data_IF_839657391401
#
_entry.id   IF_839657391401
#
_cell.length_a   1.000
_cell.length_b   1.000
_cell.length_c   1.000
_cell.angle_alpha   90.00
_cell.angle_beta   90.00
_cell.angle_gamma   90.00
#
_symmetry.space_group_name_H-M   'P 1'
#
loop_
_entity.id
_entity.type
_entity.pdbx_description
1 polymer ?
#
# COMPACT_ATOMS: atom_id res chain seq x y z
N UNK A 1 -3.29 6.71 30.21
CA UNK A 1 -3.95 6.48 29.35
C UNK A 1 -4.05 6.13 28.39
N UNK A 2 -4.71 4.72 28.18
CA UNK A 2 -4.32 3.99 26.58
C UNK A 2 -5.01 5.07 25.56
N UNK A 3 -4.32 5.21 24.53
CA UNK A 3 -3.92 5.89 22.99
C UNK A 3 -4.72 3.60 22.56
N UNK A 4 -6.03 4.66 21.51
CA UNK A 4 -6.71 3.19 21.40
C UNK A 4 -6.07 3.35 19.90
N UNK A 5 -5.77 2.56 19.36
CA UNK A 5 -4.92 2.24 17.83
C UNK A 5 -6.07 2.54 17.37
N UNK A 6 -6.63 3.19 16.60
CA UNK A 6 -7.98 3.64 15.99
C UNK A 6 -7.77 3.30 14.25
N UNK A 7 -6.83 3.02 13.84
CA UNK A 7 -6.19 2.81 12.47
C UNK A 7 -6.54 1.61 11.49
N UNK A 8 -6.02 0.80 12.64
CA UNK A 8 -6.40 -0.91 12.54
C UNK A 8 -7.82 -1.18 12.10
N UNK A 9 -8.99 -0.54 13.64
CA UNK A 9 -10.42 -1.00 12.99
C UNK A 9 -10.93 -0.50 11.66
N UNK A 10 -10.13 0.68 11.15
CA UNK A 10 -10.89 1.38 9.81
C UNK A 10 -10.52 0.42 8.88
N UNK A 11 -9.63 -0.32 8.84
CA UNK A 11 -9.26 -0.90 7.72
C UNK A 11 -9.99 -2.39 7.59
N UNK A 12 -10.86 -3.17 8.51
CA UNK A 12 -11.18 -4.01 8.70
C UNK A 12 -13.05 -3.96 8.97
N UNK A 13 -13.30 -2.45 9.01
CA UNK A 13 -14.84 -2.56 8.93
C UNK A 13 -15.75 -2.49 7.18
N UNK A 14 -15.73 -4.29 6.93
CA UNK A 14 -16.71 -4.84 6.19
C UNK A 14 -17.44 -5.18 6.83
N UNK A 15 -18.46 -4.53 7.55
CA UNK A 15 -19.74 -5.00 7.82
C UNK A 15 -20.94 -4.90 6.87
N UNK A 16 -20.97 -6.23 6.82
CA UNK A 16 -22.36 -6.36 5.43
C UNK A 16 -23.59 -5.43 5.33
N UNK A 17 -24.23 -4.52 4.73
CA UNK A 17 -25.49 -4.40 5.35
C UNK A 17 -26.60 -5.04 5.17
N UNK A 18 -26.86 -6.06 6.28
CA UNK A 18 -28.00 -6.29 6.61
C UNK A 18 -28.76 -5.12 7.25
N UNK A 19 -29.47 -4.24 6.00
CA UNK A 19 -31.03 -3.57 6.77
C UNK A 19 -32.01 -4.32 7.80
N UNK A 20 -31.99 -4.19 9.00
CA UNK A 20 -32.97 -4.01 9.22
C UNK A 20 -33.79 -2.95 10.77
N UNK A 21 -34.05 -1.89 9.47
CA UNK A 21 -34.49 -0.55 10.33
C UNK A 21 -36.39 -0.53 10.46
N UNK A 22 -36.69 -0.55 11.87
CA UNK A 22 -37.91 -0.37 11.90
C UNK A 22 -38.88 0.85 11.14
N UNK A 23 -39.67 0.77 10.58
CA UNK A 23 -40.67 1.22 10.15
C UNK A 23 -41.48 2.53 10.94
N UNK A 24 -41.12 4.06 11.29
CA UNK A 24 -41.88 4.43 11.28
C UNK A 24 -42.50 5.38 10.27
N UNK A 25 -43.86 4.92 10.00
CA UNK A 25 -45.00 5.78 9.02
C UNK A 25 -44.52 7.11 9.14
N UNK A 26 -44.81 8.29 8.22
CA UNK A 26 -44.95 9.13 7.39
C UNK A 26 -45.47 9.76 6.21
N UNK A 27 -46.78 9.42 6.22
CA UNK A 27 -47.60 9.67 4.77
C UNK A 27 -47.04 10.92 4.26
N UNK A 28 -46.80 11.14 3.21
CA UNK A 28 -46.75 12.02 2.50
C UNK A 28 -46.96 11.27 0.66
N UNK A 29 -47.62 11.56 0.24
CA UNK A 29 -47.90 11.18 -1.23
C UNK A 29 -47.13 12.65 -2.06
N UNK A 30 -46.24 11.87 -3.13
CA UNK A 30 -45.62 12.67 -4.12
C UNK A 30 -46.06 11.45 -5.34
N UNK A 31 -46.74 11.57 -5.86
CA UNK A 31 -47.08 11.17 -7.62
C UNK A 31 -45.42 11.39 -7.83
N UNK A 32 -45.10 9.60 -8.57
CA UNK A 32 -44.07 9.46 -9.08
C UNK A 32 -44.25 8.83 -10.66
N UNK A 33 -43.88 10.04 -11.35
CA UNK A 33 -43.70 9.49 -12.88
C UNK A 33 -42.93 8.58 -13.16
N UNK A 34 -43.25 7.70 -13.53
CA UNK A 34 -42.13 6.32 -14.02
C UNK A 34 -41.08 7.46 -14.95
N UNK A 35 -39.50 7.22 -14.73
CA UNK A 35 -38.51 7.18 -15.53
C UNK A 35 -37.50 5.92 -15.18
N UNK A 36 -37.91 4.64 -15.12
CA UNK A 36 -37.08 3.14 -15.50
C UNK A 36 -35.98 3.62 -16.72
N UNK A 37 -35.18 4.80 -15.84
CA UNK A 37 -33.72 4.56 -16.80
C UNK A 37 -32.95 3.71 -16.26
N UNK A 38 -32.62 2.20 -16.73
CA UNK A 38 -31.60 0.93 -16.59
C UNK A 38 -30.39 1.78 -16.84
N UNK A 39 -29.29 2.23 -15.86
CA UNK A 39 -27.96 3.13 -16.11
C UNK A 39 -27.42 1.55 -16.64
N UNK A 40 -27.69 1.69 -17.52
CA UNK A 40 -26.02 0.35 -18.14
C UNK A 40 -25.28 1.04 -18.26
N UNK A 41 -24.17 0.34 -17.75
CA UNK A 41 -23.07 0.61 -17.20
C UNK A 41 -22.38 0.10 -18.69
N UNK A 42 -21.71 1.49 -19.12
CA UNK A 42 -20.83 1.05 -20.46
C UNK A 42 -19.64 0.65 -20.18
N UNK A 43 -19.77 -0.89 -20.43
CA UNK A 43 -18.43 -1.67 -20.04
C UNK A 43 -16.98 -1.45 -21.18
N UNK A 44 -16.47 -0.19 -21.16
CA UNK A 44 -16.26 -0.15 -21.89
C UNK A 44 -14.47 0.15 -21.03
N UNK A 45 -13.22 -0.86 -21.53
CA UNK A 45 -12.23 -0.58 -21.19
C UNK A 45 -11.44 0.72 -21.65
N UNK A 46 -12.10 1.51 -22.41
CA UNK A 46 -11.26 2.60 -22.52
C UNK A 46 -12.22 3.26 -21.15
N UNK A 47 -11.07 4.30 -20.70
CA UNK A 47 -11.48 5.44 -19.82
C UNK A 47 -12.73 6.58 -19.64
N UNK A 48 -13.86 6.11 -18.98
CA UNK A 48 -14.91 6.45 -19.37
C UNK A 48 -15.04 8.26 -18.66
N UNK A 49 -14.43 8.64 -18.29
CA UNK A 49 -14.75 9.84 -17.55
C UNK A 49 -12.58 10.49 -17.26
N UNK A 50 -12.53 11.91 -18.20
CA UNK A 50 -11.14 12.88 -17.82
C UNK A 50 -11.90 14.19 -16.97
N UNK A 51 -11.19 14.01 -15.71
CA UNK A 51 -10.80 14.94 -14.80
C UNK A 51 -10.01 15.74 -15.21
N UNK A 52 -10.02 17.14 -14.75
CA UNK A 52 -9.18 18.42 -14.61
C UNK A 52 -8.05 18.15 -13.16
N UNK A 53 -9.26 17.88 -12.26
CA UNK A 53 -9.03 18.50 -10.95
C UNK A 53 -8.89 17.30 -10.18
N UNK A 54 -7.43 16.55 -9.46
CA UNK A 54 -6.89 15.69 -9.32
C UNK A 54 -7.52 15.27 -7.81
N UNK A 55 -8.09 16.36 -6.94
CA UNK A 55 -8.88 16.56 -6.18
C UNK A 55 -9.99 15.78 -5.97
N UNK A 56 -10.75 15.79 -7.11
CA UNK A 56 -12.20 15.27 -7.59
C UNK A 56 -11.93 13.65 -7.39
N UNK A 57 -10.86 13.04 -8.05
CA UNK A 57 -10.79 11.79 -8.08
C UNK A 57 -10.00 10.94 -7.59
N UNK A 58 -8.99 12.16 -6.48
CA UNK A 58 -8.40 11.40 -5.52
C UNK A 58 -8.51 12.04 -3.94
N UNK A 59 -9.03 11.90 -3.96
CA UNK A 59 -9.29 13.06 -2.83
C UNK A 59 -9.81 12.26 -1.56
N UNK A 60 -9.57 10.90 -1.50
CA UNK A 60 -9.25 10.29 -0.36
C UNK A 60 -8.75 9.09 -0.26
N UNK A 61 -7.84 8.26 0.77
CA UNK A 61 -7.19 7.19 0.92
C UNK A 61 -6.51 7.07 -0.25
N UNK A 62 -5.29 8.11 -0.79
CA UNK A 62 -4.13 7.12 -1.46
C UNK A 62 -3.33 6.24 -0.91
N UNK A 63 -4.05 5.09 -1.08
CA UNK A 63 -3.06 3.90 -0.21
C UNK A 63 -1.95 3.78 -1.01
N UNK A 64 -1.35 3.69 -2.30
CA UNK A 64 -0.27 3.56 -3.01
C UNK A 64 0.23 4.94 -4.33
N UNK A 65 0.91 4.63 -4.58
CA UNK A 65 1.66 5.10 -5.75
C UNK A 65 2.86 4.91 -6.27
N UNK A 66 3.12 4.72 -7.85
CA UNK A 66 3.99 4.86 -8.52
C UNK A 66 4.27 5.25 -9.79
N UNK A 67 5.39 5.91 -9.72
CA UNK A 67 5.75 6.61 -11.22
C UNK A 67 6.31 5.40 -12.18
N UNK A 68 5.58 5.25 -13.22
CA UNK A 68 6.38 4.35 -14.59
C UNK A 68 7.05 4.68 -15.43
N UNK A 69 7.78 4.20 -16.15
CA UNK A 69 9.40 4.63 -16.86
C UNK A 69 8.62 5.34 -18.06
N UNK A 70 7.37 5.65 -18.00
CA UNK A 70 6.51 6.47 -19.47
C UNK A 70 6.75 7.91 -18.39
N UNK A 71 6.56 8.04 -17.21
CA UNK A 71 6.28 9.36 -16.32
C UNK A 71 4.86 9.03 -15.94
N UNK A 72 3.91 7.98 -16.46
CA UNK A 72 2.72 8.25 -15.65
C UNK A 72 2.55 7.90 -14.18
N UNK A 73 1.82 9.02 -13.46
CA UNK A 73 1.49 8.53 -11.73
C UNK A 73 0.25 7.25 -12.07
N UNK A 74 0.52 6.32 -11.40
CA UNK A 74 -0.42 5.54 -10.99
C UNK A 74 -1.37 5.26 -9.72
N UNK A 75 -2.28 6.04 -9.19
CA UNK A 75 -2.57 5.93 -7.49
C UNK A 75 -3.16 4.65 -7.25
N UNK A 76 -3.52 3.90 -6.26
CA UNK A 76 -4.01 3.16 -5.71
C UNK A 76 -4.82 3.61 -4.91
N UNK A 77 -6.20 3.55 -4.75
CA UNK A 77 -7.19 4.40 -3.57
C UNK A 77 -7.43 3.08 -2.78
N UNK A 78 -7.90 3.46 -1.69
CA UNK A 78 -8.61 2.62 -0.72
C UNK A 78 -10.27 2.96 -1.13
N UNK A 79 -10.87 2.02 -2.43
CA UNK A 79 -12.35 2.21 -2.28
C UNK A 79 -12.66 2.45 -3.96
N UNK A 80 -11.20 3.22 -4.25
CA UNK A 80 -12.01 3.83 -5.85
C UNK A 80 -11.28 3.45 -6.83
N UNK A 81 -10.30 2.20 -6.75
CA UNK A 81 -10.01 1.75 -7.61
C UNK A 81 -8.43 2.31 -8.08
N UNK A 82 -8.02 1.78 -9.40
CA UNK A 82 -6.93 2.07 -10.03
C UNK A 82 -7.10 3.84 -10.96
N UNK A 83 -6.04 5.00 -10.49
CA UNK A 83 -6.21 6.14 -11.20
C UNK A 83 -4.74 6.54 -12.10
N UNK A 84 -4.82 6.76 -12.99
CA UNK A 84 -3.77 7.57 -13.73
C UNK A 84 -3.58 8.49 -14.41
N UNK A 85 -2.41 9.27 -13.90
CA UNK A 85 -2.32 10.78 -14.52
C UNK A 85 -1.36 10.69 -15.69
N UNK A 86 -1.19 11.29 -16.75
CA UNK A 86 -0.12 11.61 -17.78
C UNK A 86 0.79 12.21 -17.64
N UNK A 87 0.05 13.34 -17.01
CA UNK A 87 1.05 14.84 -16.70
C UNK A 87 -0.10 15.95 -17.82
N UNK A 88 -0.81 15.04 -18.11
CA UNK A 88 -2.35 15.89 -18.67
C UNK A 88 -3.47 15.58 -18.52
N UNK A 89 -3.99 14.69 -18.06
CA UNK A 89 -5.20 13.82 -18.27
C UNK A 89 -4.99 13.03 -16.92
N UNK A 90 -6.16 13.42 -16.02
CA UNK A 90 -6.59 12.28 -14.98
C UNK A 90 -7.75 11.51 -15.13
N UNK A 91 -7.32 10.16 -15.38
CA UNK A 91 -8.49 9.19 -15.72
C UNK A 91 -8.89 7.63 -14.54
N UNK A 92 -9.95 8.05 -14.42
CA UNK A 92 -10.20 6.32 -13.76
C UNK A 92 -10.42 5.19 -14.49
N UNK A 93 -9.64 4.59 -13.95
CA UNK A 93 -9.53 2.64 -15.01
C UNK A 93 -11.40 2.52 -14.07
N UNK A 94 -11.39 1.76 -15.54
CA UNK A 94 -12.81 0.66 -15.35
C UNK A 94 -12.39 -0.65 -15.63
N UNK A 95 -12.51 -1.86 -14.74
CA UNK A 95 -11.44 -2.99 -15.25
C UNK A 95 -13.01 -4.08 -15.45
N UNK A 96 -13.10 -4.48 -16.69
CA UNK A 96 -14.33 -5.51 -17.09
C UNK A 96 -14.55 -6.91 -15.90
N UNK A 97 -15.48 -6.89 -15.19
CA UNK A 97 -15.39 -8.50 -14.22
C UNK A 97 -15.00 -7.67 -13.10
N UNK A 98 -14.17 -6.42 -12.71
CA UNK A 98 -13.70 -6.42 -11.43
C UNK A 98 -14.56 -5.04 -10.51
N UNK A 99 -14.50 -5.06 -9.42
CA UNK A 99 -15.01 -4.29 -8.39
C UNK A 99 -14.85 -3.28 -8.74
N UNK A 100 -15.70 -1.71 -9.21
CA UNK A 100 -15.19 -0.83 -8.86
C UNK A 100 -14.76 0.08 -7.73
N UNK A 101 -15.28 -0.34 -6.71
CA UNK A 101 -14.20 0.25 -5.55
C UNK A 101 -13.36 -1.06 -4.54
N UNK A 102 -12.54 -1.31 -5.61
CA UNK A 102 -11.96 -2.16 -5.15
C UNK A 102 -10.06 -1.59 -4.66
N UNK A 103 -9.61 -2.29 -3.66
CA UNK A 103 -8.41 -1.27 -2.93
C UNK A 103 -7.48 -2.01 -3.68
N UNK A 104 -6.59 -1.10 -3.85
CA UNK A 104 -5.18 -1.39 -4.40
C UNK A 104 -4.11 -1.03 -3.63
N UNK A 105 -3.33 -2.11 -3.49
CA UNK A 105 -2.33 -2.18 -2.22
C UNK A 105 -1.04 -2.03 -2.14
N UNK A 106 -0.43 -2.44 -3.81
CA UNK A 106 0.31 -2.49 -3.84
C UNK A 106 0.65 -2.21 -5.23
N UNK A 107 1.49 -1.60 -6.08
CA UNK A 107 1.89 -1.03 -7.96
C UNK A 107 3.39 -1.49 -8.19
N UNK A 108 3.88 -1.95 -8.98
CA UNK A 108 5.13 -2.36 -9.56
C UNK A 108 4.94 -2.63 -10.86
N UNK A 109 6.59 -2.15 -11.68
CA UNK A 109 6.43 -2.59 -12.87
C UNK A 109 7.56 -3.53 -13.61
N UNK A 110 6.82 -3.93 -14.17
CA UNK A 110 8.19 -5.38 -14.69
C UNK A 110 9.18 -4.83 -15.81
N UNK A 111 10.36 -5.72 -16.11
CA UNK A 111 11.34 -5.12 -17.20
C UNK A 111 10.20 -5.02 -18.71
N UNK A 112 9.49 -5.68 -18.92
CA UNK A 112 8.65 -5.26 -20.32
C UNK A 112 8.07 -4.02 -20.20
N UNK A 113 7.57 -3.58 -19.16
CA UNK A 113 7.14 -1.99 -19.11
C UNK A 113 5.71 -2.10 -18.66
N UNK A 114 4.75 -3.60 -18.11
CA UNK A 114 3.45 -3.88 -17.72
C UNK A 114 3.80 -3.52 -16.68
N UNK A 115 2.58 -2.88 -15.88
CA UNK A 115 2.07 -2.53 -14.59
C UNK A 115 1.36 -3.42 -14.04
N UNK A 116 1.65 -3.93 -12.73
CA UNK A 116 0.87 -4.96 -11.98
C UNK A 116 0.48 -4.50 -10.68
N UNK A 117 -0.92 -4.60 -10.60
CA UNK A 117 -1.06 -4.10 -9.21
C UNK A 117 -1.88 -5.00 -8.42
N UNK A 118 -1.36 -5.17 -6.86
CA UNK A 118 -2.20 -5.79 -6.06
C UNK A 118 -3.02 -5.68 -5.64
N UNK A 119 -4.39 -6.51 -5.27
CA UNK A 119 -5.67 -5.58 -5.26
C UNK A 119 -6.24 -6.64 -4.07
N UNK A 120 -7.42 -5.60 -3.73
CA UNK A 120 -8.48 -7.03 -2.60
C UNK A 120 -8.89 -7.83 -3.86
N UNK A 121 -8.89 -7.80 -5.17
CA UNK A 121 -10.04 -8.70 -6.13
C UNK A 121 -8.86 -9.33 -6.82
N UNK A 122 -7.84 -9.75 -6.19
CA UNK A 122 -6.75 -10.32 -7.23
C UNK A 122 -5.66 -9.75 -7.33
N UNK A 123 -4.86 -10.33 -8.39
CA UNK A 123 -3.59 -9.56 -9.16
C UNK A 123 -4.03 -9.02 -10.62
N UNK A 124 -3.89 -7.80 -10.99
CA UNK A 124 -4.28 -6.90 -12.56
C UNK A 124 -2.84 -6.77 -13.08
N UNK A 125 -2.65 -7.12 -14.34
CA UNK A 125 -1.69 -6.70 -14.96
C UNK A 125 -2.30 -5.51 -16.12
N UNK A 126 -1.33 -4.39 -16.53
CA UNK A 126 -1.71 -3.86 -17.79
C UNK A 126 -0.42 -3.52 -18.41
N UNK A 127 -0.74 -4.43 -19.55
CA UNK A 127 0.01 -4.33 -20.99
C UNK A 127 0.48 -3.29 -21.67
N UNK A 128 -0.31 -1.76 -21.13
CA UNK A 128 0.03 -1.10 -21.72
C UNK A 128 -0.79 -0.60 -22.99
N UNK A 129 -1.80 -1.49 -22.95
CA UNK A 129 -3.31 -1.36 -24.18
C UNK A 129 -4.43 -1.75 -23.38
N UNK A 130 -4.26 -3.44 -22.00
CA UNK A 130 -5.51 -3.24 -21.99
C UNK A 130 -5.21 -4.37 -20.31
N UNK A 131 -6.29 -4.55 -19.53
CA UNK A 131 -5.76 -5.22 -18.04
C UNK A 131 -6.06 -6.68 -18.11
N UNK A 132 -5.57 -7.11 -17.76
CA UNK A 132 -6.23 -8.73 -17.26
C UNK A 132 -6.38 -8.94 -15.68
N UNK A 133 -7.18 -9.59 -15.23
CA UNK A 133 -7.20 -9.96 -13.60
C UNK A 133 -6.68 -11.12 -13.66
N UNK A 134 -6.24 -12.11 -12.33
CA UNK A 134 -5.91 -12.93 -12.19
C UNK A 134 -6.34 -13.27 -10.36
N UNK A 135 -7.07 -14.01 -9.74
CA UNK A 135 -7.86 -15.19 -9.06
C UNK A 135 -7.42 -15.79 -8.23
N UNK A 136 -8.45 -16.57 -7.70
CA UNK A 136 -8.54 -17.41 -6.97
C UNK A 136 -8.40 -18.79 -8.48
N UNK A 137 -8.98 -18.51 -9.16
CA UNK A 137 -9.37 -19.21 -10.55
C UNK A 137 -7.59 -19.55 -11.09
N UNK A 138 -7.13 -19.22 -11.05
CA UNK A 138 -5.47 -19.01 -11.53
C UNK A 138 -4.51 -19.45 -10.29
N UNK A 139 -5.08 -20.10 -9.19
CA UNK A 139 -4.74 -20.83 -7.92
C UNK A 139 -4.13 -20.06 -6.69
N UNK A 140 -4.45 -18.65 -6.78
CA UNK A 140 -4.25 -17.44 -5.46
C UNK A 140 -5.00 -18.28 -4.30
N UNK A 141 -3.99 -18.02 -3.29
CA UNK A 141 -4.59 -19.20 -1.93
C UNK A 141 -5.18 -18.42 -1.00
N UNK A 142 -6.10 -18.51 -0.64
CA UNK A 142 -7.58 -18.15 0.68
C UNK A 142 -8.53 -18.12 0.08
N UNK A 143 -9.72 -17.93 0.67
CA UNK A 143 -11.16 -17.78 0.44
C UNK A 143 -11.17 -16.39 0.08
N UNK A 144 -10.41 -15.10 0.47
CA UNK A 144 -10.23 -13.94 0.12
C UNK A 144 -8.70 -13.27 -1.33
N UNK A 145 -8.98 -12.96 -2.22
CA UNK A 145 -8.46 -12.57 -3.31
C UNK A 145 -7.60 -11.63 -2.63
N UNK A 146 -7.57 -11.08 -1.76
CA UNK A 146 -6.98 -9.40 -1.41
C UNK A 146 -5.02 -10.04 -1.31
N UNK A 147 -4.72 -9.34 -2.01
CA UNK A 147 -3.28 -9.37 -2.20
C UNK A 147 -2.46 -8.14 -1.54
N UNK A 148 -1.46 -8.15 -0.17
CA UNK A 148 -1.14 -7.26 0.47
C UNK A 148 -0.04 -6.96 0.34
N UNK A 149 0.89 -8.26 -0.27
CA UNK A 149 2.71 -7.95 -0.76
C UNK A 149 2.76 -8.22 -2.27
N UNK A 150 3.68 -7.42 -2.89
CA UNK A 150 3.58 -7.47 -4.23
C UNK A 150 4.80 -7.07 -4.74
N UNK A 151 6.16 -8.19 -5.24
CA UNK A 151 7.12 -8.28 -5.36
C UNK A 151 7.65 -8.55 -6.96
N UNK A 152 8.58 -8.16 -7.81
CA UNK A 152 8.71 -8.59 -8.97
C UNK A 152 10.39 -8.69 -8.54
N UNK A 153 11.07 -10.34 -8.74
CA UNK A 153 12.44 -10.62 -8.04
C UNK A 153 13.24 -9.91 -9.30
N UNK A 154 15.20 -9.96 -9.21
CA UNK A 154 15.39 -9.60 -10.31
C UNK A 154 15.69 -10.85 -11.60
N UNK A 155 15.15 -11.98 -11.49
CA UNK A 155 15.07 -12.94 -12.26
C UNK A 155 13.58 -12.60 -13.19
N UNK A 156 12.78 -11.70 -12.40
CA UNK A 156 11.22 -11.53 -12.86
C UNK A 156 10.19 -12.70 -12.83
N UNK A 157 10.54 -13.21 -11.52
CA UNK A 157 9.54 -14.02 -10.66
C UNK A 157 8.47 -12.95 -10.07
N UNK A 158 7.53 -12.94 -10.13
CA UNK A 158 6.25 -12.28 -9.22
C UNK A 158 5.89 -13.00 -8.18
N UNK A 159 6.52 -12.16 -7.11
CA UNK A 159 6.31 -12.92 -5.70
C UNK A 159 4.82 -12.42 -5.02
N UNK A 160 4.04 -13.16 -4.61
CA UNK A 160 2.66 -12.37 -4.06
C UNK A 160 2.43 -12.86 -2.60
N UNK A 161 1.96 -11.88 -2.00
CA UNK A 161 1.88 -12.08 -0.77
C UNK A 161 0.16 -11.86 -0.53
N UNK A 162 -0.17 -13.40 0.18
CA UNK A 162 -2.33 -13.13 0.37
C UNK A 162 -2.35 -13.26 1.80
N UNK A 163 -3.43 -13.20 2.46
CA UNK A 163 -4.18 -13.88 3.44
C UNK A 163 -3.65 -15.59 3.63
N UNK A 164 -4.10 -15.90 2.10
CA UNK A 164 -3.88 -17.50 2.40
C UNK A 164 -2.46 -17.84 2.25
N UNK A 165 -1.55 -16.69 2.36
CA UNK A 165 -0.42 -17.22 2.21
C UNK A 165 0.98 -16.59 0.95
N UNK A 166 2.41 -17.21 0.38
CA UNK A 166 3.09 -16.74 -0.28
C UNK A 166 2.35 -17.39 -1.65
N UNK A 167 2.47 -16.74 -2.76
CA UNK A 167 2.84 -17.75 -3.48
C UNK A 167 3.99 -16.98 -5.06
N UNK A 168 4.07 -17.57 -6.04
CA UNK A 168 5.15 -17.44 -6.76
C UNK A 168 3.72 -17.13 -8.19
N UNK A 169 3.97 -16.12 -9.51
CA UNK A 169 2.97 -16.47 -10.20
C UNK A 169 3.97 -16.53 -11.30
N UNK A 170 3.88 -17.37 -12.33
CA UNK A 170 4.25 -17.60 -13.62
C UNK A 170 4.18 -17.22 -14.91
N UNK A 171 3.06 -16.29 -14.64
CA UNK A 171 2.54 -15.38 -16.00
C UNK A 171 1.06 -15.98 -16.18
N UNK A 172 1.01 -17.21 -15.69
CA UNK A 172 -0.79 -18.10 -15.99
C UNK A 172 -1.51 -18.26 -14.63
N UNK A 173 -0.57 -18.84 -13.80
CA UNK A 173 -1.08 -19.43 -12.38
C UNK A 173 -0.42 -18.94 -11.17
N UNK A 174 -0.85 -19.28 -10.20
CA UNK A 174 -0.27 -18.95 -9.00
C UNK A 174 0.51 -20.49 -8.61
N UNK A 175 1.60 -20.30 -7.95
CA UNK A 175 2.13 -21.15 -7.40
C UNK A 175 2.54 -21.25 -6.04
N UNK A 176 1.76 -21.89 -4.75
CA UNK A 176 2.10 -21.83 -3.27
C UNK A 176 3.90 -22.16 -3.28
N UNK A 177 4.01 -20.94 -2.59
CA UNK A 177 5.26 -21.23 -1.87
C UNK A 177 5.18 -21.00 -0.14
N UNK A 178 5.51 -22.36 0.05
CA UNK A 178 5.53 -22.82 1.77
C UNK A 178 6.86 -21.96 2.41
N UNK A 179 6.54 -21.44 3.17
CA UNK A 179 7.09 -20.67 4.58
C UNK A 179 7.06 -21.67 5.91
N UNK A 180 8.30 -21.97 6.64
CA UNK A 180 8.79 -22.47 7.51
C UNK A 180 7.98 -22.24 8.87
N UNK A 181 7.51 -23.72 9.65
CA UNK A 181 6.94 -23.08 10.55
C UNK A 181 7.26 -22.25 11.67
N UNK A 182 6.41 -21.08 12.43
CA UNK A 182 7.20 -20.28 12.97
C UNK A 182 7.48 -20.32 14.05
N UNK A 183 8.58 -19.72 14.51
CA UNK A 183 9.16 -19.90 15.86
C UNK A 183 8.76 -18.91 17.03
N UNK A 184 7.67 -18.13 16.37
CA UNK A 184 7.15 -16.95 17.92
C UNK A 184 6.33 -18.03 18.88
N UNK A 185 6.02 -18.17 19.52
CA UNK A 185 5.26 -18.04 20.66
C UNK A 185 4.00 -17.76 21.13
N UNK A 186 2.80 -17.90 20.58
CA UNK A 186 1.71 -17.37 20.81
C UNK A 186 1.58 -16.11 19.58
N UNK A 187 1.71 -15.77 18.91
CA UNK A 187 2.05 -14.76 17.79
C UNK A 187 0.46 -14.00 18.16
N UNK A 188 0.91 -12.58 18.22
CA UNK A 188 -0.39 -11.58 17.68
C UNK A 188 -0.60 -11.41 16.63
N UNK A 189 -1.52 -11.93 15.82
CA UNK A 189 -2.20 -12.00 14.23
C UNK A 189 -2.71 -10.92 14.43
N UNK A 190 -3.03 -9.50 13.55
CA UNK A 190 -3.96 -8.98 12.92
C UNK A 190 -5.04 -9.48 12.33
N UNK A 191 -4.67 -10.17 11.12
CA UNK A 191 -5.64 -10.47 10.29
C UNK A 191 -5.29 -12.21 10.35
N UNK A 192 -4.05 -12.44 10.01
CA UNK A 192 -4.25 -14.41 9.46
C UNK A 192 -2.58 -14.84 9.63
N UNK A 193 -2.55 -15.55 10.40
CA UNK A 193 -0.99 -16.59 10.41
C UNK A 193 -0.29 -16.37 9.54
N UNK A 194 -0.85 -16.57 8.24
CA UNK A 194 0.19 -16.89 6.91
C UNK A 194 0.06 -15.35 6.24
N UNK A 195 -1.15 -14.03 6.56
CA UNK A 195 -0.69 -13.09 5.75
C UNK A 195 0.80 -12.64 5.53
N UNK A 196 1.49 -12.38 4.25
CA UNK A 196 2.51 -11.71 4.47
C UNK A 196 2.15 -10.05 3.39
N UNK A 197 2.74 -9.01 4.62
CA UNK A 197 2.30 -7.80 4.09
C UNK A 197 3.14 -7.13 2.98
N UNK A 198 4.44 -7.44 3.15
CA UNK A 198 5.31 -7.08 2.51
C UNK A 198 6.47 -8.21 1.90
N UNK A 199 6.78 -8.09 0.58
CA UNK A 199 7.87 -8.75 -0.07
C UNK A 199 9.03 -7.66 -0.72
N UNK A 200 9.83 -7.86 -0.58
CA UNK A 200 11.49 -7.37 -1.06
C UNK A 200 12.35 -8.08 -1.25
N UNK A 201 13.44 -7.75 -2.21
CA UNK A 201 14.35 -8.72 -2.52
C UNK A 201 15.65 -7.57 -2.15
N UNK A 202 16.69 -8.15 -1.48
CA UNK A 202 17.66 -7.44 -1.08
C UNK A 202 18.62 -7.58 -2.23
N UNK A 203 19.92 -6.26 -2.29
CA UNK A 203 21.05 -6.40 -3.22
C UNK A 203 21.72 -8.12 -3.30
N UNK A 204 21.61 -8.89 -1.84
CA UNK A 204 22.34 -9.74 -2.67
C UNK A 204 21.22 -11.41 -2.97
N UNK A 205 20.08 -10.63 -3.64
CA UNK A 205 18.91 -11.30 -3.84
C UNK A 205 18.74 -12.36 -2.85
N UNK A 206 18.74 -11.58 -1.57
CA UNK A 206 17.56 -12.32 -0.89
C UNK A 206 16.08 -12.11 -0.44
N UNK A 207 15.38 -12.86 -0.60
CA UNK A 207 14.15 -12.67 -0.22
C UNK A 207 13.37 -12.55 1.17
N UNK A 208 12.72 -11.22 1.22
CA UNK A 208 12.64 -10.73 2.88
C UNK A 208 10.93 -10.87 2.57
N UNK A 209 10.20 -11.68 3.96
CA UNK A 209 8.86 -11.82 3.73
C UNK A 209 8.77 -11.02 4.98
N UNK A 210 7.63 -10.48 5.23
CA UNK A 210 7.20 -9.55 6.42
C UNK A 210 5.86 -9.87 6.33
N UNK A 211 5.80 -10.48 8.06
CA UNK A 211 4.39 -11.46 8.07
C UNK A 211 3.67 -10.70 9.05
N UNK A 212 2.29 -10.88 9.63
CA UNK A 212 1.55 -10.91 10.30
C UNK A 212 1.75 -11.63 11.95
N UNK A 213 2.18 -11.13 13.00
CA UNK A 213 2.46 -11.79 14.12
C UNK A 213 4.21 -12.94 14.19
N UNK A 214 4.25 -12.77 12.60
CA UNK A 214 5.45 -14.07 13.18
C UNK A 214 6.43 -13.94 12.67
N UNK A 215 7.12 -12.20 12.68
CA UNK A 215 8.55 -11.95 12.39
C UNK A 215 8.67 -11.46 10.77
N UNK A 216 9.93 -11.87 10.68
CA UNK A 216 10.23 -11.77 9.26
C UNK A 216 11.25 -13.13 8.64
N UNK A 217 10.55 -13.71 8.03
CA UNK A 217 11.13 -14.79 6.92
C UNK A 217 12.53 -13.96 5.80
N UNK A 218 13.64 -14.62 5.99
CA UNK A 218 14.67 -14.75 5.27
C UNK A 218 14.90 -15.95 3.93
N UNK A 219 14.40 -15.78 2.80
CA UNK A 219 14.84 -16.90 1.80
C UNK A 219 15.97 -16.44 1.04
N UNK A 220 17.10 -17.70 0.74
CA UNK A 220 18.48 -17.47 0.16
C UNK A 220 18.62 -19.21 -0.73
N UNK A 221 18.46 -18.57 -1.77
CA UNK A 221 18.96 -20.30 -2.20
C UNK A 221 18.25 -21.56 -1.44
N UNK A 222 17.15 -21.38 -1.27
CA UNK A 222 16.76 -22.80 -0.75
C UNK A 222 16.90 -22.55 0.72
N UNK A 223 17.56 -22.07 1.70
CA UNK A 223 17.46 -21.70 3.11
C UNK A 223 16.60 -20.53 3.74
N UNK A 224 15.94 -20.95 4.52
CA UNK A 224 15.52 -19.67 5.46
C UNK A 224 16.04 -19.29 6.53
N UNK A 225 15.76 -18.26 6.74
CA UNK A 225 16.51 -17.64 8.05
C UNK A 225 14.80 -17.17 9.01
N UNK A 226 14.75 -17.22 10.11
CA UNK A 226 13.34 -16.56 10.45
C UNK A 226 14.32 -15.47 11.78
N UNK A 227 13.16 -14.53 11.52
CA UNK A 227 13.92 -13.20 12.33
C UNK A 227 13.07 -12.51 13.48
N UNK A 228 13.18 -12.50 14.32
CA UNK A 228 12.25 -12.66 15.77
C UNK A 228 12.26 -11.25 16.49
N UNK A 229 11.75 -11.30 17.77
CA UNK A 229 12.22 -10.40 18.48
C UNK A 229 13.50 -11.51 19.36
N UNK A 230 13.48 -12.47 19.30
CA UNK A 230 14.66 -13.29 20.27
C UNK A 230 15.99 -12.90 19.64
N UNK A 231 15.98 -12.18 17.98
CA UNK A 231 16.74 -11.94 17.36
C UNK A 231 17.11 -10.48 17.20
N UNK A 232 16.26 -9.82 17.90
CA UNK A 232 16.49 -7.92 17.64
C UNK A 232 15.15 -7.02 17.34
N UNK A 233 14.27 -7.76 16.17
CA UNK A 233 13.26 -7.43 15.98
C UNK A 233 12.37 -6.84 17.38
N UNK A 234 12.03 -5.43 16.87
CA UNK A 234 11.59 -4.21 17.81
C UNK A 234 9.80 -5.11 18.28
N UNK A 235 9.14 -5.58 17.29
CA UNK A 235 8.03 -6.63 17.57
C UNK A 235 7.93 -7.68 16.54
N UNK A 236 7.16 -9.14 16.62
CA UNK A 236 7.07 -9.72 15.75
C UNK A 236 5.77 -9.41 14.78
N UNK A 237 5.18 -8.40 15.19
CA UNK A 237 3.75 -7.91 14.46
C UNK A 237 4.34 -6.70 13.31
N UNK A 238 5.75 -7.07 12.14
CA UNK A 238 5.71 -6.73 11.28
C UNK A 238 5.24 -5.80 10.26
N UNK A 239 5.18 -4.92 10.03
CA UNK A 239 4.54 -3.45 8.78
C UNK A 239 4.89 -3.72 7.58
N UNK A 240 6.54 -3.16 7.61
CA UNK A 240 7.08 -2.84 5.99
C UNK A 240 8.46 -2.94 6.28
N UNK A 241 9.02 -2.96 5.31
CA UNK A 241 10.89 -3.02 5.13
C UNK A 241 11.17 -2.29 4.17
N UNK A 242 12.37 -1.98 4.09
CA UNK A 242 13.02 -1.19 3.08
C UNK A 242 14.86 -1.48 3.26
N UNK A 243 15.66 -2.10 2.05
CA UNK A 243 17.00 -1.92 1.85
C UNK A 243 17.40 -0.05 1.14
N UNK A 244 17.85 0.20 2.16
CA UNK A 244 18.40 1.91 1.74
C UNK A 244 20.08 1.22 0.75
N UNK A 245 20.59 2.48 0.14
CA UNK A 245 21.63 2.58 -0.69
C UNK A 245 22.27 1.82 -0.33
N UNK A 246 23.15 1.64 1.44
CA UNK A 246 24.11 1.31 1.77
C UNK A 246 23.40 -0.11 2.01
N UNK A 247 22.84 -0.38 2.33
CA UNK A 247 22.68 -1.97 2.36
C UNK A 247 22.20 -2.62 4.05
N UNK A 248 21.52 -1.12 4.78
CA UNK A 248 20.52 -0.97 5.95
C UNK A 248 19.56 -1.67 5.60
N UNK A 249 18.93 -2.67 6.62
CA UNK A 249 17.50 -2.76 6.43
C UNK A 249 16.87 -2.30 7.15
N UNK A 250 15.47 -0.83 6.83
CA UNK A 250 14.69 -0.56 7.61
C UNK A 250 13.61 -1.10 8.29
N UNK A 251 12.98 -1.17 9.11
CA UNK A 251 11.79 -2.16 9.53
C UNK A 251 11.15 -1.28 10.89
N UNK A 252 9.97 -1.66 9.78
CA UNK A 252 8.16 -1.03 10.57
C UNK A 252 7.90 -2.19 11.44
N UNK A 253 7.32 -1.75 12.34
CA UNK A 253 6.42 -2.51 12.93
C UNK A 253 4.79 -1.89 13.58
N UNK A 254 3.66 -2.84 13.88
CA UNK A 254 2.51 -2.25 14.47
C UNK A 254 2.52 -1.74 15.70
N UNK A 255 3.41 -2.59 16.71
CA UNK A 255 3.39 -2.16 18.45
C UNK A 255 5.21 -1.89 18.75
N UNK A 256 6.11 -1.64 17.75
CA UNK A 256 7.75 -1.93 18.19
C UNK A 256 8.38 -0.38 17.43
N UNK A 257 7.46 0.57 16.79
CA UNK A 257 7.93 1.13 16.06
C UNK A 257 8.97 0.87 14.51
N UNK A 258 9.75 2.32 14.63
CA UNK A 258 10.80 1.78 13.52
C UNK A 258 12.24 1.46 13.96
N UNK A 259 13.01 0.44 13.28
CA UNK A 259 14.11 -0.24 13.73
C UNK A 259 14.89 0.24 12.09
N UNK A 260 16.13 0.38 12.67
CA UNK A 260 17.52 -0.21 11.32
C UNK A 260 18.08 -1.42 11.64
N UNK A 261 18.46 -2.42 10.71
CA UNK A 261 19.62 -3.02 10.75
C UNK A 261 20.45 -3.29 9.83
N UNK A 262 22.20 -2.97 10.29
CA UNK A 262 22.99 -2.50 9.51
C UNK A 262 23.88 -4.10 9.04
N UNK A 263 23.45 -4.97 9.18
CA UNK A 263 23.89 -6.30 8.74
C UNK A 263 24.43 -7.00 10.20
N UNK A 264 24.16 -6.38 11.73
CA UNK A 264 25.16 -6.51 12.91
C UNK A 264 24.14 -6.61 13.96
N UNK A 265 23.31 -5.15 13.63
CA UNK A 265 22.68 -4.71 15.30
C UNK A 265 21.41 -3.75 14.69
N UNK A 266 20.32 -4.06 15.70
CA UNK A 266 19.49 -3.32 15.61
C UNK A 266 19.14 -2.01 16.10
N UNK A 267 19.25 -1.03 15.81
CA UNK A 267 18.75 0.38 16.33
C UNK A 267 17.26 0.14 15.99
N UNK A 268 16.57 0.78 17.56
CA UNK A 268 15.26 1.37 17.59
C UNK A 268 15.12 2.43 18.20
N UNK A 269 14.85 3.48 16.52
CA UNK A 269 14.59 4.96 17.13
C UNK A 269 13.56 5.26 17.95
N UNK A 270 12.31 4.39 17.93
CA UNK A 270 10.57 4.63 18.33
C UNK A 270 11.10 4.68 20.02
N UNK A 271 11.55 2.93 20.20
CA UNK A 271 11.91 2.87 21.68
C UNK A 271 13.04 3.39 23.03
N UNK A 272 13.38 4.50 21.48
CA UNK A 272 14.87 5.05 22.31
C UNK A 272 14.33 6.45 22.34
N UNK A 273 13.59 6.98 22.46
CA UNK A 273 12.33 8.15 22.54
C UNK A 273 12.39 8.93 21.16
N UNK A 274 13.61 8.42 20.47
CA UNK A 274 13.33 8.98 18.99
C UNK A 274 12.67 10.21 18.08
N UNK A 275 11.86 8.63 17.27
CA UNK A 275 10.85 8.54 17.03
C UNK A 275 9.05 8.54 17.80
N UNK A 276 8.29 9.19 17.62
CA UNK A 276 6.87 9.07 18.38
C UNK A 276 6.33 8.05 17.34
N UNK A 277 5.16 7.29 17.53
CA UNK A 277 4.63 6.25 16.76
C UNK A 277 4.59 5.08 17.43
N UNK A 278 4.19 3.85 17.27
CA UNK A 278 4.48 2.53 17.34
C UNK A 278 4.44 1.71 16.34
N UNK A 279 3.24 2.45 15.41
CA UNK A 279 3.03 1.91 14.16
C UNK A 279 3.60 2.40 13.06
N UNK A 280 4.34 2.13 12.34
CA UNK A 280 5.38 2.57 10.93
C UNK A 280 5.25 2.11 10.15
N UNK A 281 5.54 2.41 9.02
CA UNK A 281 5.02 1.45 7.85
C UNK A 281 5.36 2.99 6.22
N UNK A 282 5.70 2.38 5.28
CA UNK A 282 5.19 3.15 3.76
C UNK A 282 7.17 3.63 3.99
N UNK A 283 8.23 3.13 3.99
CA UNK A 283 9.28 3.57 3.63
C UNK A 283 9.56 4.00 2.08
N UNK A 284 10.44 4.44 1.76
CA UNK A 284 10.91 5.43 0.57
C UNK A 284 12.13 6.13 0.77
N UNK A 285 13.43 6.02 0.43
CA UNK A 285 14.58 5.88 0.66
C UNK A 285 14.59 7.27 -1.26
N UNK A 286 14.42 8.72 -0.70
CA UNK A 286 14.50 9.75 -1.77
C UNK A 286 16.38 9.45 -2.83
N UNK A 287 16.03 10.61 -3.51
CA UNK A 287 17.32 10.01 -4.64
C UNK A 287 18.91 10.79 -3.71
N UNK A 288 18.38 11.94 -2.65
CA UNK A 288 19.47 12.61 -1.67
C UNK A 288 20.06 11.44 -0.70
N UNK A 289 19.30 9.95 -0.92
CA UNK A 289 19.31 8.90 0.37
C UNK A 289 18.68 9.94 1.42
N UNK A 290 18.18 9.96 1.85
CA UNK A 290 17.08 10.54 3.50
C UNK A 290 16.18 9.09 2.84
N UNK A 291 15.54 8.89 4.51
CA UNK A 291 14.88 7.60 4.36
C UNK A 291 13.21 8.91 4.88
N UNK A 292 12.58 8.46 4.03
CA UNK A 292 11.02 8.85 4.82
C UNK A 292 10.20 7.30 5.14
N UNK A 293 9.23 7.58 6.31
CA UNK A 293 8.35 7.02 6.14
C UNK A 293 7.30 7.23 7.07
N UNK A 294 6.22 6.71 7.44
CA UNK A 294 5.13 7.01 8.51
C UNK A 294 4.78 6.55 9.76
N UNK A 295 5.06 7.46 10.34
CA UNK A 295 4.29 6.84 11.93
C UNK A 295 2.52 7.24 12.22
N UNK A 296 1.75 6.39 12.34
CA UNK A 296 0.61 6.28 12.14
C UNK A 296 0.26 7.81 13.23
N UNK A 297 -0.84 8.69 12.94
CA UNK A 297 -1.32 9.50 13.27
C UNK A 297 -0.38 11.05 13.92
N UNK A 298 0.80 10.67 13.67
CA UNK A 298 2.39 11.27 13.71
C UNK A 298 2.78 11.78 12.60
N UNK A 299 2.36 11.94 11.46
CA UNK A 299 2.33 12.30 10.24
C UNK A 299 3.76 11.29 9.70
N UNK A 300 4.76 12.28 8.98
CA UNK A 300 5.94 11.50 8.38
C UNK A 300 7.06 11.89 8.99
N UNK A 301 8.17 10.74 8.93
CA UNK A 301 9.11 11.55 9.59
C UNK A 301 10.55 11.32 8.38
N UNK A 302 11.47 11.93 8.01
CA UNK A 302 12.28 11.99 7.28
C UNK A 302 13.96 11.71 7.92
N UNK A 303 14.55 11.20 7.96
CA UNK A 303 15.90 10.67 8.07
C UNK A 303 17.20 10.84 7.10
N UNK A 304 17.96 12.08 7.53
CA UNK A 304 18.75 12.69 6.69
C UNK A 304 20.34 11.71 6.34
N UNK A 305 20.51 11.06 7.19
CA UNK A 305 21.59 10.23 7.54
C UNK A 305 22.24 10.57 8.82
N UNK A 306 22.10 11.36 9.72
CA UNK A 306 22.28 11.78 10.99
C UNK A 306 21.44 12.39 11.90
N UNK A 307 20.04 12.88 11.55
CA UNK A 307 19.09 13.41 11.88
C UNK A 307 17.26 13.18 11.82
N UNK A 308 16.18 12.73 12.94
CA UNK A 308 15.08 12.78 12.11
C UNK A 308 14.69 14.48 12.32
N UNK A 309 13.76 14.19 11.37
CA UNK A 309 12.75 16.17 10.88
C UNK A 309 11.01 15.07 11.02
N UNK A 310 10.58 15.43 11.95
CA UNK A 310 8.89 15.03 11.56
C UNK A 310 8.13 16.18 11.13
N UNK A 311 7.33 15.63 10.08
CA UNK A 311 6.67 16.83 9.44
C UNK A 311 4.81 16.39 9.69
N UNK A 312 4.29 17.25 10.09
CA UNK A 312 2.54 17.11 10.39
C UNK A 312 1.75 17.82 9.22
N UNK A 313 0.62 18.04 10.06
CA UNK A 313 -0.63 18.94 8.93
C UNK A 313 -0.13 20.29 9.71
N UNK A 314 0.87 20.96 10.62
CA UNK A 314 1.07 22.10 11.06
C UNK A 314 2.48 22.69 10.00
N UNK A 315 3.24 21.67 9.39
CA UNK A 315 4.03 21.93 8.18
C UNK A 315 3.67 22.06 6.49
N UNK A 316 2.16 21.41 6.82
CA UNK A 316 1.33 21.76 5.50
C UNK A 316 1.06 20.07 4.72
N UNK A 317 1.33 19.28 5.37
CA UNK A 317 0.37 18.32 4.98
C UNK A 317 -1.05 18.24 5.00
N UNK A 318 -1.60 17.01 4.28
CA UNK A 318 -3.22 17.52 3.84
C UNK A 318 -3.98 16.51 5.45
N UNK A 319 -2.92 15.84 5.78
CA UNK A 319 -3.58 14.59 7.15
C UNK A 319 -2.26 14.43 7.98
N UNK A 320 -2.47 13.75 8.91
CA UNK A 320 -1.24 12.89 9.79
C UNK A 320 -1.17 11.55 9.94
N UNK A 321 -2.46 11.01 8.46
CA UNK A 321 -2.53 9.66 8.33
C UNK A 321 -1.78 9.68 7.27
N UNK A 322 -0.43 9.35 6.38
CA UNK A 322 0.25 8.96 5.84
C UNK A 322 -0.29 7.47 5.00
N UNK A 323 -0.70 7.04 3.92
CA UNK A 323 -0.85 5.69 3.42
C UNK A 323 0.40 5.36 2.38
N UNK A 324 1.06 6.43 1.84
CA UNK A 324 1.97 6.29 0.55
C UNK A 324 3.05 7.38 0.65
N UNK A 325 4.21 6.95 0.19
CA UNK A 325 5.06 8.14 0.03
C UNK A 325 6.31 7.36 -1.12
N UNK A 326 5.93 9.00 -2.86
CA UNK A 326 6.62 7.99 -3.42
C UNK A 326 7.75 9.20 -3.56
N UNK A 327 8.73 9.39 -4.08
CA UNK A 327 9.78 10.43 -5.02
C UNK A 327 9.39 10.21 -6.43
N UNK A 328 9.00 11.19 -6.83
CA UNK A 328 8.67 11.29 -8.44
C UNK A 328 10.27 11.18 -9.26
N UNK A 329 10.17 11.12 -10.57
CA UNK A 329 11.48 11.16 -11.47
C UNK A 329 11.85 13.20 -11.75
N UNK A 330 11.10 13.98 -11.20
CA UNK A 330 11.74 15.11 -10.58
C UNK A 330 12.18 15.86 -9.38
N UNK A 331 11.79 14.20 -8.57
CA UNK A 331 12.68 14.86 -6.66
C UNK A 331 11.95 15.33 -5.88
N UNK A 332 10.66 15.42 -6.70
CA UNK A 332 9.65 16.01 -5.67
C UNK A 332 9.09 14.22 -4.84
N UNK A 333 8.96 14.81 -3.36
CA UNK A 333 8.13 13.54 -2.75
C UNK A 333 6.88 14.01 -2.65
N UNK A 334 5.90 12.67 -3.20
CA UNK A 334 4.58 12.43 -2.72
C UNK A 334 3.85 11.82 -1.72
N UNK A 335 2.74 12.97 -0.80
CA UNK A 335 2.43 11.53 -0.03
C UNK A 335 1.26 11.64 0.06
N UNK A 336 0.48 10.77 0.13
CA UNK A 336 -0.66 9.55 -0.42
C UNK A 336 -1.73 9.65 0.98
N UNK A 337 -2.85 10.12 1.34
CA UNK A 337 -3.18 10.28 2.51
C UNK A 337 -4.45 10.05 2.87
N UNK A 338 -5.23 10.52 3.84
CA UNK A 338 -6.71 9.94 3.89
C UNK A 338 -7.34 11.21 3.59
N UNK A 339 -6.57 12.23 3.07
CA UNK A 339 -7.59 13.82 2.70
C UNK A 339 -6.99 13.91 1.23
N UNK A 340 -6.51 13.17 0.71
CA UNK A 340 -6.11 13.15 -0.55
C UNK A 340 -4.19 13.61 -0.84
N UNK A 341 -3.52 14.17 -1.71
CA UNK A 341 -2.52 13.98 -1.76
C UNK A 341 -1.31 15.22 -1.25
N UNK A 342 0.03 15.45 -0.88
CA UNK A 342 0.36 16.22 -0.50
C UNK A 342 1.71 15.95 -1.61
N UNK A 343 2.40 17.25 -1.95
CA UNK A 343 3.53 17.32 -2.32
C UNK A 343 4.78 17.90 -1.67
N UNK A 344 5.62 17.80 -1.68
CA UNK A 344 7.11 17.88 -0.68
C UNK A 344 8.07 18.72 -1.99
N UNK A 345 8.65 19.53 -2.49
CA UNK A 345 9.25 20.18 -3.09
C UNK A 345 10.96 20.81 -2.66
N UNK A 346 10.95 19.62 -1.37
CA UNK A 346 12.19 20.01 -0.89
C UNK A 346 12.55 21.11 -0.07
N UNK A 347 11.37 21.88 0.22
CA UNK A 347 10.93 23.27 0.87
C UNK A 347 9.99 23.25 1.98
N UNK A 348 8.83 23.07 0.84
CA UNK A 348 7.81 22.91 1.65
C UNK A 348 6.68 22.26 0.80
N UNK A 349 5.43 22.08 1.53
CA UNK A 349 4.62 21.43 0.95
C UNK A 349 3.45 22.19 0.52
N UNK A 350 3.05 21.48 -0.39
CA UNK A 350 1.98 21.43 -1.31
C UNK A 350 0.64 21.04 -1.33
N UNK A 351 -0.19 20.99 -1.21
CA UNK A 351 -1.60 20.44 -1.35
C UNK A 351 -1.87 20.44 -3.18
N UNK A 352 -2.25 19.22 -3.78
CA UNK A 352 -2.43 19.02 -4.87
C UNK A 352 -3.83 19.55 -5.50
N UNK A 353 -4.96 20.04 -4.47
CA UNK A 353 -5.84 20.79 -4.68
C UNK A 353 -5.29 22.66 -4.93
N UNK A 354 -4.25 22.89 -4.43
CA UNK A 354 -3.91 24.45 -4.78
C UNK A 354 -3.07 24.74 -5.66
N UNK A 355 -2.63 23.80 -6.82
CA UNK A 355 -1.60 24.32 -7.77
C UNK A 355 -1.87 23.05 -8.92
N UNK A 356 -1.75 24.37 -9.79
CA UNK A 356 -1.14 23.72 -11.50
C UNK A 356 -0.15 22.82 -11.10
N UNK A 357 0.04 21.33 -11.81
CA UNK A 357 -0.84 21.39 -13.19
C UNK A 357 -2.30 20.78 -13.29
N UNK A 358 -2.44 20.61 -11.67
CA UNK A 358 -4.30 19.79 -11.09
C UNK A 358 -5.12 20.80 -11.59
N UNK A 359 -5.12 21.93 -12.11
CA UNK A 359 -6.22 22.67 -12.14
C UNK A 359 -6.24 23.51 -13.34
N UNK A 360 -5.96 22.68 -14.75
CA UNK A 360 -6.54 23.24 -15.95
C UNK A 360 -7.94 22.10 -16.80
#
# INVERSE_FOLDING_TARGET
MAGISILIVLIFQISPCTGQGEEKSVNDKIENEGNNQQQTFNRSTTFPQIHTNLNGMVREFVRTMYQDKKGNYWFGTNGNGIIRYDGQTLEAITIEGIHPYMRVIEIVEDKAGNIWFGTSDGLIKYDGKKFKAFSTNEGLQGEDEEIWGLTIDNNGLIWVGSIGGVSHFDGEKFIPFSLPDSMVENPQHMLSDKLVFKIIEDKSGTIWLVTDGNGIFKYNKGEFTHLTTKNGLTDNSTADILEDKQGNIWIGTFYGGVSKFDGTTYTNFTKDGIVEGEETYNFCEDSQGNIWFTAEGFGVYRYDGANFTQFTTDNGLTSNVVLSILEDNKGQVWFGTWQGLSIYDGREFMNAKDKEPWTN
#
